data_IF_761307464609
#
_entry.id   IF_761307464609
#
_cell.length_a   1.000
_cell.length_b   1.000
_cell.length_c   1.000
_cell.angle_alpha   90.00
_cell.angle_beta   90.00
_cell.angle_gamma   90.00
#
_symmetry.space_group_name_H-M   'P 1'
#
loop_
_entity.id
_entity.type
_entity.pdbx_description
1 polymer ?
#
# COMPACT_ATOMS: atom_id res chain seq x y z
N UNK A 1 0.27 11.91 -22.79
CA UNK A 1 0.97 11.03 -24.19
C UNK A 1 1.66 10.33 -23.74
N UNK A 2 1.39 8.88 -23.51
CA UNK A 2 2.40 7.76 -23.16
C UNK A 2 3.38 8.06 -24.44
N UNK A 3 4.66 7.94 -24.48
CA UNK A 3 5.87 7.04 -25.29
C UNK A 3 5.48 6.16 -25.62
N UNK A 4 4.85 5.51 -26.72
CA UNK A 4 5.10 4.10 -26.63
C UNK A 4 6.67 3.79 -27.35
N UNK A 5 7.75 3.02 -27.11
CA UNK A 5 8.66 2.83 -27.24
C UNK A 5 9.28 1.90 -28.52
N UNK A 6 10.14 1.81 -29.05
CA UNK A 6 10.38 1.05 -30.46
C UNK A 6 10.11 0.00 -30.15
N UNK A 7 10.05 -0.83 -28.96
CA UNK A 7 9.85 -2.24 -28.36
C UNK A 7 8.73 -2.80 -28.05
N UNK A 8 7.40 -2.02 -28.53
CA UNK A 8 6.31 -2.61 -28.78
C UNK A 8 5.09 -2.58 -27.45
N UNK A 9 6.16 -2.01 -26.23
CA UNK A 9 5.30 -1.70 -24.81
C UNK A 9 5.62 0.00 -24.28
N UNK A 10 4.82 0.04 -23.65
CA UNK A 10 5.04 1.21 -23.18
C UNK A 10 5.37 1.46 -21.76
N UNK A 11 6.62 2.11 -21.12
CA UNK A 11 7.34 2.19 -19.53
C UNK A 11 5.68 3.44 -19.23
N UNK A 12 5.59 2.51 -17.71
CA UNK A 12 4.14 3.47 -17.32
C UNK A 12 5.29 4.80 -16.29
N UNK A 13 5.01 5.87 -15.81
CA UNK A 13 5.79 6.94 -15.63
C UNK A 13 6.24 6.58 -14.05
N UNK A 14 5.54 5.38 -12.89
CA UNK A 14 5.57 5.28 -11.70
C UNK A 14 5.72 3.47 -11.48
N UNK A 15 6.31 3.21 -13.04
CA UNK A 15 7.21 1.70 -12.92
C UNK A 15 6.09 0.68 -13.48
N UNK A 16 6.25 -0.35 -13.93
CA UNK A 16 5.71 -1.38 -15.15
C UNK A 16 5.83 -1.09 -16.37
N UNK A 17 5.33 -2.01 -17.23
CA UNK A 17 4.75 -2.39 -18.67
C UNK A 17 3.17 -1.81 -18.77
N UNK A 18 2.98 -1.35 -20.02
CA UNK A 18 1.79 -1.11 -20.85
C UNK A 18 1.74 -2.13 -21.72
N UNK A 19 0.83 -3.18 -22.41
CA UNK A 19 0.77 -3.67 -23.33
C UNK A 19 -0.12 -3.76 -24.18
N UNK A 20 -0.19 -3.09 -25.54
CA UNK A 20 -1.50 -2.55 -26.32
C UNK A 20 -2.18 -3.76 -26.83
N UNK A 21 -3.38 -4.40 -26.40
CA UNK A 21 -3.42 -6.04 -27.28
C UNK A 21 -4.77 -5.91 -27.72
N UNK A 22 -5.21 -6.95 -28.74
CA UNK A 22 -6.62 -7.05 -29.35
C UNK A 22 -8.03 -7.62 -28.16
N UNK A 23 -7.09 -7.47 -26.67
CA UNK A 23 -8.03 -7.51 -25.56
C UNK A 23 -8.08 -6.77 -24.74
N UNK A 24 -7.78 -5.95 -24.75
CA UNK A 24 -7.01 -4.75 -24.23
C UNK A 24 -5.87 -4.38 -23.44
N UNK A 25 -5.55 -3.30 -22.47
CA UNK A 25 -4.31 -3.56 -22.06
C UNK A 25 -3.74 -4.51 -21.10
N UNK A 26 -2.93 -5.01 -21.21
CA UNK A 26 -2.01 -6.20 -20.08
C UNK A 26 -0.94 -4.97 -19.63
N UNK A 27 -0.94 -5.36 -18.26
CA UNK A 27 0.38 -4.57 -17.66
C UNK A 27 1.19 -5.46 -16.70
N UNK A 28 2.26 -5.47 -16.99
CA UNK A 28 3.32 -6.32 -15.99
C UNK A 28 4.03 -5.16 -15.02
N UNK A 29 3.87 -6.17 -13.99
CA UNK A 29 4.18 -5.10 -12.62
C UNK A 29 3.06 -4.07 -12.54
N UNK A 30 2.78 -3.88 -11.17
CA UNK A 30 1.95 -2.73 -10.30
C UNK A 30 2.98 -2.14 -9.11
N UNK A 31 4.06 -1.14 -9.23
CA UNK A 31 3.96 -0.70 -7.96
C UNK A 31 3.03 0.55 -7.63
N UNK A 32 3.30 0.65 -6.20
CA UNK A 32 1.81 1.83 -5.89
C UNK A 32 1.54 3.04 -6.37
N UNK A 33 0.40 3.12 -6.91
CA UNK A 33 -0.50 4.07 -7.50
C UNK A 33 0.07 3.87 -8.82
N UNK A 34 0.39 3.06 -9.37
CA UNK A 34 0.73 2.66 -11.25
C UNK A 34 -0.83 3.21 -11.28
N UNK A 35 -1.67 2.65 -10.69
CA UNK A 35 -3.00 2.52 -11.50
C UNK A 35 -3.40 3.87 -11.38
N UNK A 36 -3.17 5.16 -11.52
CA UNK A 36 -3.02 6.47 -11.50
C UNK A 36 -2.74 6.50 -13.14
N UNK A 37 -1.31 5.93 -13.44
CA UNK A 37 -1.41 6.37 -14.95
C UNK A 37 -2.54 5.82 -15.69
N UNK A 38 -2.66 4.68 -15.44
CA UNK A 38 -3.75 4.02 -16.90
C UNK A 38 -5.36 4.34 -16.82
N UNK A 39 -5.93 4.72 -15.06
CA UNK A 39 -6.85 5.76 -15.34
C UNK A 39 -7.64 6.31 -16.72
N UNK A 40 -6.90 7.18 -17.44
CA UNK A 40 -7.05 8.06 -17.98
C UNK A 40 -6.93 7.46 -19.38
N UNK A 41 -6.99 6.48 -19.59
CA UNK A 41 -6.85 6.30 -21.13
C UNK A 41 -7.73 5.69 -21.70
N UNK A 42 -7.85 6.10 -22.96
CA UNK A 42 -8.94 5.41 -23.79
C UNK A 42 -9.27 3.79 -23.57
N UNK A 43 -8.62 3.16 -23.87
CA UNK A 43 -9.07 1.58 -23.48
C UNK A 43 -9.58 0.84 -22.10
N UNK A 44 -8.91 2.36 -21.54
CA UNK A 44 -9.79 2.36 -19.93
C UNK A 44 -8.35 1.28 -18.97
N UNK A 45 -8.54 1.19 -17.88
CA UNK A 45 -7.34 0.70 -17.00
C UNK A 45 -7.44 -1.15 -17.46
N UNK A 46 -5.92 -1.48 -17.10
CA UNK A 46 -5.67 -2.83 -17.48
C UNK A 46 -6.91 -3.59 -16.33
N UNK A 47 -7.10 -4.86 -17.21
CA UNK A 47 -8.28 -5.94 -16.70
C UNK A 47 -7.13 -7.17 -16.28
N UNK A 48 -6.11 -7.18 -16.99
CA UNK A 48 -5.32 -8.40 -16.55
C UNK A 48 -3.62 -7.33 -16.35
N UNK A 49 -3.07 -8.11 -15.45
CA UNK A 49 -1.76 -8.01 -14.68
C UNK A 49 -1.36 -9.13 -14.47
N UNK A 50 0.03 -8.75 -14.92
CA UNK A 50 1.13 -10.14 -15.05
C UNK A 50 2.47 -9.81 -14.01
N UNK A 51 2.10 -10.84 -12.88
CA UNK A 51 3.11 -10.33 -11.75
C UNK A 51 5.13 -10.27 -11.95
N UNK A 52 5.67 -9.52 -11.64
CA UNK A 52 6.81 -9.26 -11.64
C UNK A 52 7.21 -10.71 -11.00
N UNK A 53 8.69 -10.53 -11.51
CA UNK A 53 9.68 -11.61 -10.97
C UNK A 53 9.79 -11.52 -9.35
N UNK A 54 10.25 -10.71 -9.18
CA UNK A 54 9.95 -10.31 -7.28
C UNK A 54 8.69 -9.04 -7.34
N UNK A 55 8.31 -9.19 -5.78
CA UNK A 55 7.23 -8.41 -5.59
C UNK A 55 7.78 -7.30 -4.74
N UNK A 56 9.10 -7.38 -4.69
CA UNK A 56 9.50 -6.16 -3.31
C UNK A 56 11.36 -5.84 -4.15
N UNK A 57 10.94 -4.72 -3.95
CA UNK A 57 12.43 -3.33 -4.78
C UNK A 57 13.05 -3.12 -3.36
N UNK A 58 13.97 -4.01 -3.09
CA UNK A 58 14.70 -3.50 -2.20
C UNK A 58 16.07 -2.00 -2.01
N UNK A 59 16.45 -1.58 -2.57
CA UNK A 59 16.88 -0.83 -3.16
C UNK A 59 15.86 0.59 -3.04
N UNK A 60 14.71 0.39 -2.95
CA UNK A 60 13.66 1.17 -3.06
C UNK A 60 12.89 1.08 -1.57
N UNK A 61 12.78 -0.05 -1.28
CA UNK A 61 11.75 -0.14 0.04
C UNK A 61 10.22 -0.31 -0.47
N UNK A 62 10.18 -0.96 -1.36
CA UNK A 62 8.48 -0.80 -1.98
C UNK A 62 8.11 -2.18 -2.90
N UNK A 63 6.61 -2.18 -2.38
CA UNK A 63 5.94 -3.55 -3.34
C UNK A 63 6.15 -3.14 -5.10
N UNK A 64 6.25 -4.24 -5.67
CA UNK A 64 6.38 -4.08 -7.69
C UNK A 64 4.52 -5.21 -7.63
N UNK A 65 4.14 -5.49 -6.94
CA UNK A 65 2.54 -6.15 -6.96
C UNK A 65 1.35 -5.67 -5.95
N UNK A 66 1.49 -3.96 -5.86
CA UNK A 66 0.36 -3.48 -5.46
C UNK A 66 -0.72 -3.48 -6.21
N UNK A 67 -1.67 -4.44 -6.14
CA UNK A 67 -2.64 -4.85 -7.02
C UNK A 67 -4.28 -4.04 -6.35
N UNK A 68 -4.15 -3.87 -4.87
CA UNK A 68 -5.36 -3.45 -4.24
C UNK A 68 -6.40 -2.46 -4.79
N UNK A 69 -5.30 -1.37 -5.06
CA UNK A 69 -6.48 -0.33 -5.90
C UNK A 69 -6.98 -0.87 -7.35
N UNK A 70 -6.23 -1.18 -8.50
CA UNK A 70 -6.52 -1.94 -9.81
C UNK A 70 -7.66 -2.83 -9.36
N UNK A 71 -7.81 -3.57 -8.53
CA UNK A 71 -8.66 -4.72 -8.22
C UNK A 71 -10.10 -3.81 -7.74
N UNK A 72 -9.72 -2.91 -7.00
CA UNK A 72 -11.13 -2.05 -6.55
C UNK A 72 -11.74 -1.68 -7.33
N UNK A 73 -11.05 -0.80 -8.39
CA UNK A 73 -10.77 0.44 -9.47
C UNK A 73 -12.27 -0.80 -10.46
N UNK A 74 -11.52 -1.97 -10.85
CA UNK A 74 -12.43 -3.07 -11.67
C UNK A 74 -13.32 -3.12 -11.01
N UNK A 75 -13.67 -4.18 -10.31
CA UNK A 75 -14.69 -4.46 -9.30
C UNK A 75 -15.81 -3.48 -9.00
N UNK A 76 -15.42 -2.28 -8.23
CA UNK A 76 -16.54 -1.37 -7.65
C UNK A 76 -17.19 -0.57 -8.94
N UNK A 77 -16.32 -0.04 -9.63
CA UNK A 77 -16.23 1.23 -10.95
C UNK A 77 -16.60 0.55 -12.24
N UNK A 78 -15.52 -0.86 -12.58
CA UNK A 78 -15.76 -1.35 -14.32
C UNK A 78 -17.02 -2.08 -13.98
N UNK A 79 -17.23 -3.28 -12.60
CA UNK A 79 -18.33 -4.50 -12.41
C UNK A 79 -17.55 -5.42 -12.93
N UNK A 80 -16.16 -5.38 -12.85
CA UNK A 80 -15.25 -6.53 -13.73
C UNK A 80 -14.17 -7.34 -12.96
N UNK A 81 -13.88 -8.50 -13.23
CA UNK A 81 -12.77 -9.34 -12.13
C UNK A 81 -11.70 -8.47 -12.06
N UNK A 82 -10.34 -8.40 -11.94
CA UNK A 82 -8.97 -8.33 -12.37
C UNK A 82 -8.25 -10.27 -12.59
N UNK A 83 -7.92 -10.03 -13.39
CA UNK A 83 -6.94 -11.24 -13.98
C UNK A 83 -5.65 -10.78 -13.35
N UNK A 84 -5.24 -12.02 -12.71
CA UNK A 84 -3.39 -12.00 -12.44
C UNK A 84 -2.90 -12.87 -12.82
N UNK A 85 -1.85 -13.29 -14.01
CA UNK A 85 -0.96 -13.74 -14.44
C UNK A 85 -0.02 -14.29 -13.59
N UNK A 86 0.28 -15.47 -13.02
CA UNK A 86 1.87 -15.44 -12.20
C UNK A 86 1.66 -17.39 -12.56
N UNK A 87 3.10 -17.45 -11.60
CA UNK A 87 3.30 -18.71 -11.24
C UNK A 87 2.43 -18.96 -9.61
N UNK A 88 2.23 -20.60 -9.63
CA UNK A 88 1.64 -21.26 -8.60
C UNK A 88 2.19 -20.28 -6.92
N UNK A 89 3.75 -20.44 -6.84
CA UNK A 89 4.51 -19.60 -6.02
C UNK A 89 3.78 -18.68 -5.65
N UNK A 90 3.76 -17.52 -6.41
CA UNK A 90 3.40 -16.48 -6.53
C UNK A 90 2.03 -15.81 -6.03
N UNK A 91 1.01 -16.88 -6.79
CA UNK A 91 -0.31 -16.94 -6.39
C UNK A 91 -0.44 -17.37 -5.23
N UNK A 92 0.16 -17.70 -4.23
CA UNK A 92 0.31 -18.42 -3.19
C UNK A 92 0.64 -16.70 -2.15
N UNK A 93 1.91 -16.56 -2.79
CA UNK A 93 2.17 -15.35 -1.50
C UNK A 93 1.62 -13.96 -2.12
N UNK A 94 1.01 -13.90 -2.77
CA UNK A 94 -0.50 -12.59 -3.54
C UNK A 94 -1.75 -13.15 -3.07
N UNK A 95 -2.21 -14.14 -2.35
CA UNK A 95 -3.46 -14.23 -1.94
C UNK A 95 -3.41 -13.53 -0.39
N UNK A 96 -2.00 -14.14 0.33
CA UNK A 96 -1.61 -13.38 1.48
C UNK A 96 -1.58 -12.37 1.51
N UNK A 97 -0.88 -11.82 0.55
CA UNK A 97 -0.85 -9.86 0.64
C UNK A 97 -2.47 -9.56 0.00
N UNK A 98 -3.40 -9.91 -0.35
CA UNK A 98 -4.41 -9.06 -0.88
C UNK A 98 -5.50 -9.80 0.32
N UNK A 99 -5.29 -10.89 0.83
CA UNK A 99 -6.15 -10.98 1.96
C UNK A 99 -6.23 -10.06 2.97
N UNK A 100 -4.71 -9.77 3.69
CA UNK A 100 -4.48 -8.81 4.74
C UNK A 100 -5.05 -7.17 4.15
N UNK A 101 -4.95 -6.88 2.57
CA UNK A 101 -5.52 -5.63 2.28
C UNK A 101 -6.72 -5.70 1.79
N UNK A 102 -7.36 -6.50 1.12
CA UNK A 102 -8.96 -6.35 0.94
C UNK A 102 -10.19 -7.06 1.48
N UNK A 103 -9.34 -8.14 2.36
CA UNK A 103 -10.11 -8.85 3.46
C UNK A 103 -9.90 -8.43 4.93
N UNK A 104 -8.84 -8.07 5.79
CA UNK A 104 -8.14 -8.15 6.46
C UNK A 104 -7.81 -9.10 7.14
N UNK A 105 -7.68 -9.87 8.52
CA UNK A 105 -6.97 -11.15 9.05
C UNK A 105 -8.15 -11.96 9.38
N UNK A 106 -7.94 -13.21 9.28
CA UNK A 106 -8.89 -14.54 9.12
C UNK A 106 -8.54 -14.80 10.76
N UNK A 107 -8.13 -14.00 11.74
CA UNK A 107 -8.37 -14.56 12.94
C UNK A 107 -8.15 -12.95 13.50
N UNK A 108 -8.85 -12.73 14.30
CA UNK A 108 -9.65 -11.37 14.75
C UNK A 108 -9.49 -11.36 16.50
N UNK A 109 -8.86 -10.90 17.68
CA UNK A 109 -8.84 -11.20 18.85
C UNK A 109 -8.51 -9.91 19.47
N UNK A 110 -9.83 -8.63 20.01
CA UNK A 110 -9.33 -7.42 20.33
C UNK A 110 -9.57 -7.48 21.85
N UNK A 111 -9.22 -9.07 22.47
CA UNK A 111 -9.35 -8.48 23.97
C UNK A 111 -8.39 -8.01 24.68
N UNK A 112 -6.86 -8.34 23.83
CA UNK A 112 -5.62 -7.46 24.58
C UNK A 112 -5.68 -5.85 23.98
N UNK A 113 -6.82 -5.66 23.39
CA UNK A 113 -5.94 -4.14 22.21
C UNK A 113 -6.97 -3.47 23.22
N UNK A 114 -8.12 -3.70 24.16
CA UNK A 114 -8.85 -3.00 24.82
C UNK A 114 -9.01 -3.11 25.66
N UNK A 115 -8.53 -1.96 27.10
CA UNK A 115 -8.27 -1.94 28.24
C UNK A 115 -9.30 -2.98 29.43
N UNK A 116 -10.18 -3.23 29.13
CA UNK A 116 -11.39 -3.84 30.03
C UNK A 116 -11.94 -5.26 28.54
N UNK A 117 -11.25 -5.53 28.06
CA UNK A 117 -11.17 -6.40 26.99
C UNK A 117 -12.40 -6.52 26.81
N UNK A 118 -13.54 -7.34 26.11
CA UNK A 118 -15.01 -7.34 25.39
C UNK A 118 -15.90 -6.49 26.62
N UNK A 119 -15.35 -6.15 27.79
CA UNK A 119 -16.48 -5.48 29.02
C UNK A 119 -16.04 -4.02 28.41
N UNK A 120 -15.47 -3.61 27.57
CA UNK A 120 -15.21 -2.15 27.21
C UNK A 120 -16.53 -1.38 26.54
N UNK A 121 -16.17 -0.52 26.90
CA UNK A 121 -17.63 0.53 26.11
C UNK A 121 -17.03 0.69 24.32
N UNK A 122 -17.90 0.29 23.72
CA UNK A 122 -17.54 0.09 22.08
C UNK A 122 -16.42 -1.09 21.56
N UNK A 123 -16.81 -1.85 22.23
CA UNK A 123 -16.26 -3.53 21.83
C UNK A 123 -16.82 -4.14 20.67
N UNK A 124 -15.99 -4.03 19.31
CA UNK A 124 -16.96 -4.36 18.21
C UNK A 124 -16.86 -5.43 17.49
N UNK A 125 -17.94 -5.82 17.34
CA UNK A 125 -17.94 -7.09 16.25
C UNK A 125 -17.49 -7.02 15.03
N UNK A 126 -16.11 -6.94 15.30
CA UNK A 126 -15.02 -6.54 13.88
C UNK A 126 -15.47 -7.67 13.18
N UNK A 127 -15.98 -8.71 12.81
CA UNK A 127 -15.92 -9.60 11.66
C UNK A 127 -17.52 -9.00 11.17
N UNK A 128 -18.28 -8.85 12.33
CA UNK A 128 -19.55 -8.31 11.45
C UNK A 128 -19.66 -6.79 10.61
N UNK A 129 -18.54 -6.10 11.10
CA UNK A 129 -18.51 -4.73 10.92
C UNK A 129 -17.65 -4.73 8.97
N UNK A 130 -16.69 -5.70 9.04
CA UNK A 130 -15.95 -6.03 8.00
C UNK A 130 -16.43 -6.46 6.84
N UNK A 131 -17.74 -7.33 7.14
CA UNK A 131 -18.38 -8.19 6.13
C UNK A 131 -19.47 -7.10 5.64
N UNK A 132 -20.00 -6.44 6.75
CA UNK A 132 -21.27 -4.88 5.96
C UNK A 132 -20.51 -4.22 5.30
N UNK A 133 -19.26 -3.74 5.36
CA UNK A 133 -18.37 -2.55 4.97
C UNK A 133 -17.97 -3.17 3.43
N UNK A 134 -17.47 -4.03 3.19
CA UNK A 134 -16.63 -4.40 2.07
C UNK A 134 -17.72 -4.97 1.15
N UNK A 135 -19.03 -5.43 1.03
CA UNK A 135 -19.78 -5.74 0.14
C UNK A 135 -19.83 -6.82 -0.48
N UNK A 136 -18.97 -7.66 -0.68
CA UNK A 136 -18.61 -9.11 -1.24
C UNK A 136 -17.91 -9.62 -0.02
N UNK A 137 -18.08 -11.35 -0.80
CA UNK A 137 -17.93 -12.66 0.00
C UNK A 137 -16.29 -12.65 -0.26
N UNK A 138 -15.73 -13.13 -0.79
CA UNK A 138 -14.28 -13.18 -0.97
C UNK A 138 -13.31 -12.86 -2.08
N UNK A 139 -11.84 -13.27 -2.03
CA UNK A 139 -11.20 -12.82 -3.16
C UNK A 139 -11.95 -13.35 -4.52
N UNK A 140 -12.57 -14.52 -4.77
CA UNK A 140 -12.78 -15.19 -6.07
C UNK A 140 -14.30 -14.32 -6.64
N UNK A 141 -15.05 -13.25 -5.95
CA UNK A 141 -15.48 -11.94 -6.02
C UNK A 141 -15.04 -11.18 -6.81
N UNK A 142 -13.56 -11.17 -6.61
CA UNK A 142 -13.20 -9.71 -7.28
C UNK A 142 -12.05 -10.11 -8.32
N UNK A 143 -11.39 -11.05 -8.14
CA UNK A 143 -10.00 -11.63 -8.58
C UNK A 143 -10.05 -13.17 -9.39
N UNK A 144 -9.66 -13.58 -10.43
CA UNK A 144 -8.90 -14.57 -10.73
C UNK A 144 -7.90 -15.25 -11.40
N UNK A 145 -6.99 -15.71 -10.92
CA UNK A 145 -5.28 -16.14 -11.42
C UNK A 145 -5.97 -16.73 -12.35
N UNK A 146 -4.68 -16.75 -13.25
CA UNK A 146 -4.38 -17.73 -14.47
C UNK A 146 -3.18 -17.84 -14.31
N UNK A 147 -2.70 -18.93 -14.09
CA UNK A 147 -1.35 -20.04 -13.34
C UNK A 147 -0.54 -20.12 -15.11
N UNK A 148 0.65 -19.79 -15.11
CA UNK A 148 1.71 -20.41 -15.75
C UNK A 148 1.45 -22.26 -16.08
N UNK A 149 0.85 -22.56 -17.62
CA UNK A 149 1.11 -24.34 -17.31
C UNK A 149 2.25 -24.87 -17.32
N UNK A 150 2.48 -26.27 -17.73
CA UNK A 150 3.82 -26.73 -17.98
C UNK A 150 4.61 -26.22 -18.96
N UNK A 151 4.12 -25.57 -20.00
CA UNK A 151 4.96 -25.13 -20.96
C UNK A 151 5.19 -23.67 -20.79
N UNK A 152 4.83 -23.25 -19.63
CA UNK A 152 5.19 -21.52 -19.11
C UNK A 152 4.24 -20.67 -20.21
N UNK A 153 3.02 -21.28 -20.15
CA UNK A 153 2.18 -20.39 -21.08
C UNK A 153 0.55 -19.81 -20.20
N UNK A 154 0.00 -18.87 -20.43
CA UNK A 154 -1.24 -18.52 -20.41
C UNK A 154 -1.92 -17.71 -21.41
N UNK A 155 -3.09 -18.52 -21.91
CA UNK A 155 -4.23 -18.16 -22.79
C UNK A 155 -5.35 -17.09 -22.25
N UNK A 156 -5.64 -15.79 -22.99
CA UNK A 156 -6.35 -14.76 -22.58
C UNK A 156 -6.92 -14.33 -23.54
N UNK A 157 -8.64 -14.75 -23.82
CA UNK A 157 -8.60 -14.08 -25.30
C UNK A 157 -7.64 -14.94 -26.00
N UNK A 158 -7.41 -14.26 -27.40
CA UNK A 158 -6.60 -14.57 -28.50
C UNK A 158 -5.40 -14.06 -28.61
N UNK A 159 -4.78 -13.72 -26.87
CA UNK A 159 -3.60 -13.53 -26.41
C UNK A 159 -3.34 -14.47 -25.65
N UNK A 160 -1.81 -14.71 -26.19
CA UNK A 160 -0.91 -15.86 -25.52
C UNK A 160 0.63 -15.12 -24.72
N UNK A 161 0.28 -15.23 -23.27
CA UNK A 161 1.49 -14.67 -22.46
C UNK A 161 2.50 -15.75 -21.89
N UNK A 162 3.72 -15.78 -22.05
CA UNK A 162 4.42 -17.08 -22.09
C UNK A 162 5.79 -16.45 -21.46
N UNK A 163 6.15 -17.19 -19.86
CA UNK A 163 7.11 -16.75 -19.37
C UNK A 163 8.78 -17.53 -19.83
N UNK A 164 9.68 -16.84 -19.81
CA UNK A 164 10.87 -16.71 -20.91
C UNK A 164 11.55 -17.83 -19.52
N UNK A 165 13.02 -17.86 -20.02
CA UNK A 165 13.82 -18.64 -19.22
C UNK A 165 14.92 -17.74 -18.64
N UNK A 166 14.71 -16.74 -19.17
CA UNK A 166 15.36 -15.07 -18.52
C UNK A 166 14.68 -14.51 -17.26
N UNK A 167 13.33 -15.04 -17.40
CA UNK A 167 12.41 -14.43 -16.69
C UNK A 167 11.35 -13.03 -17.39
N UNK A 168 12.06 -12.96 -18.44
CA UNK A 168 11.07 -12.10 -19.18
C UNK A 168 9.95 -12.50 -20.12
N UNK A 169 9.03 -11.71 -20.35
CA UNK A 169 7.70 -12.21 -20.37
C UNK A 169 7.10 -12.00 -22.37
N UNK A 170 6.97 -13.20 -22.69
CA UNK A 170 6.69 -12.95 -24.52
C UNK A 170 5.22 -12.73 -24.55
N UNK A 171 5.03 -11.76 -24.83
CA UNK A 171 3.30 -11.68 -25.26
C UNK A 171 3.47 -11.80 -26.83
N UNK A 172 1.99 -12.80 -27.17
CA UNK A 172 1.24 -12.74 -28.51
C UNK A 172 0.44 -12.60 -28.29
N UNK A 173 0.43 -11.42 -29.87
CA UNK A 173 -0.98 -10.99 -29.82
C UNK A 173 -1.21 -10.89 -31.63
N UNK A 174 -2.41 -12.40 -32.10
CA UNK A 174 -1.79 -12.67 -33.89
C UNK A 174 -0.24 -13.05 -33.95
N UNK A 175 0.32 -12.33 -34.80
CA UNK A 175 1.32 -12.34 -35.41
C UNK A 175 2.35 -11.38 -34.89
N UNK A 176 1.74 -10.82 -33.94
CA UNK A 176 2.57 -9.86 -33.15
C UNK A 176 3.52 -10.72 -31.44
N UNK A 177 4.85 -10.47 -31.85
CA UNK A 177 5.07 -10.67 -30.72
C UNK A 177 6.35 -9.34 -29.89
N UNK A 178 5.95 -9.48 -28.49
CA UNK A 178 6.87 -8.43 -27.82
C UNK A 178 7.61 -9.47 -26.67
N UNK A 179 8.42 -8.89 -26.49
CA UNK A 179 9.36 -9.42 -25.32
C UNK A 179 9.22 -8.02 -24.39
N UNK A 180 9.05 -7.92 -23.33
CA UNK A 180 8.39 -7.46 -22.35
C UNK A 180 9.83 -7.62 -20.72
N UNK A 181 10.39 -7.49 -20.12
CA UNK A 181 10.95 -7.53 -19.24
C UNK A 181 10.41 -7.74 -17.79
N UNK A 182 10.60 -8.42 -17.36
CA UNK A 182 9.94 -9.81 -16.07
C UNK A 182 10.42 -8.72 -14.72
N UNK A 183 11.21 -8.17 -14.22
CA UNK A 183 11.72 -7.48 -13.41
C UNK A 183 11.13 -6.16 -13.52
N UNK A 184 10.55 -4.94 -12.77
CA UNK A 184 9.58 -3.89 -12.76
C UNK A 184 10.63 -2.97 -12.04
N UNK A 185 11.48 -1.75 -13.22
CA UNK A 185 11.31 -0.52 -11.91
C UNK A 185 10.30 0.06 -11.53
N UNK A 186 10.78 1.29 -10.70
CA UNK A 186 9.96 2.06 -9.86
C UNK A 186 10.80 3.76 -10.07
N UNK A 187 9.63 4.82 -10.18
CA UNK A 187 10.09 5.94 -10.67
C UNK A 187 8.88 6.59 -9.65
N UNK A 188 9.75 7.39 -9.50
CA UNK A 188 9.08 8.52 -7.50
C UNK A 188 8.29 9.62 -8.58
N UNK A 189 7.11 9.65 -8.05
CA UNK A 189 6.30 11.36 -8.78
C UNK A 189 5.48 11.64 -7.18
N UNK A 190 6.03 12.70 -6.99
CA UNK A 190 5.15 14.07 -6.25
C UNK A 190 6.06 15.59 -6.75
N UNK A 191 4.96 16.59 -6.30
CA UNK A 191 5.37 17.89 -6.04
C UNK A 191 5.96 18.49 -4.84
N UNK A 192 7.28 18.46 -5.07
CA UNK A 192 7.92 19.54 -3.95
C UNK A 192 7.22 21.11 -3.97
N UNK A 193 6.86 21.70 -4.96
CA UNK A 193 6.60 23.04 -4.95
C UNK A 193 8.49 23.57 -4.76
N UNK A 194 8.27 24.48 -4.27
CA UNK A 194 9.46 25.50 -3.73
C UNK A 194 10.02 25.02 -2.79
N UNK A 195 11.55 24.38 -3.29
CA UNK A 195 11.98 24.26 -2.12
C UNK A 195 12.91 25.55 -0.76
N UNK A 196 12.62 25.25 0.35
CA UNK A 196 12.73 26.22 1.48
C UNK A 196 14.64 26.51 1.24
N UNK A 197 15.08 27.88 1.39
CA UNK A 197 16.52 28.07 1.17
C UNK A 197 17.19 27.91 2.36
N UNK A 198 16.04 27.44 3.64
CA UNK A 198 16.86 27.71 5.13
C UNK A 198 16.34 26.62 5.61
N UNK A 199 16.61 25.38 6.22
CA UNK A 199 16.57 24.30 6.65
C UNK A 199 15.46 24.30 7.57
N UNK A 200 13.73 23.49 7.38
CA UNK A 200 12.66 23.60 7.88
C UNK A 200 12.90 22.85 9.52
N UNK A 201 12.33 23.83 10.55
CA UNK A 201 12.54 23.82 11.45
C UNK A 201 11.28 23.23 12.05
N UNK A 202 11.15 22.32 12.53
CA UNK A 202 10.14 21.83 13.66
C UNK A 202 9.49 22.24 14.25
N UNK A 203 8.40 22.85 14.04
CA UNK A 203 7.60 23.54 14.88
C UNK A 203 6.92 23.12 16.26
N UNK A 204 6.45 23.96 17.76
CA UNK A 204 6.14 23.55 18.93
C UNK A 204 4.76 22.30 19.05
N UNK A 205 4.00 22.49 17.50
CA UNK A 205 2.61 22.38 17.29
C UNK A 205 2.57 22.58 15.93
N UNK A 206 2.00 21.50 15.15
CA UNK A 206 1.78 21.73 13.59
C UNK A 206 1.51 20.85 13.00
N UNK A 207 0.75 20.32 11.67
CA UNK A 207 0.50 19.37 10.82
C UNK A 207 0.71 19.60 9.51
N UNK A 208 1.81 18.75 9.09
CA UNK A 208 1.98 18.89 7.60
C UNK A 208 1.37 17.80 6.98
N UNK A 209 0.64 17.79 5.95
CA UNK A 209 -0.12 16.98 5.17
C UNK A 209 1.41 16.29 3.92
N UNK A 210 1.34 15.24 3.86
CA UNK A 210 2.12 14.15 2.43
C UNK A 210 1.43 14.69 1.46
N UNK A 211 0.08 13.82 1.58
CA UNK A 211 -0.78 14.01 0.35
C UNK A 211 -2.29 14.38 0.91
N UNK A 212 -3.45 15.17 0.57
CA UNK A 212 -4.35 15.38 0.96
C UNK A 212 -5.36 13.92 0.78
N UNK A 213 -5.11 13.28 -0.81
CA UNK A 213 -6.05 12.50 -1.06
C UNK A 213 -6.27 11.03 -1.23
N UNK A 214 -6.36 9.99 -2.20
CA UNK A 214 -7.04 8.52 -2.12
C UNK A 214 -6.04 8.32 -3.21
N UNK A 215 -5.96 6.36 -2.98
CA UNK A 215 -5.38 5.66 -4.02
C UNK A 215 -5.98 6.09 -5.40
N UNK A 216 -7.10 6.68 -5.77
CA UNK A 216 -7.76 7.05 -7.34
C UNK A 216 -8.02 7.73 -7.62
N UNK A 217 -7.29 9.33 -6.84
CA UNK A 217 -7.38 10.36 -7.25
C UNK A 217 -5.63 10.54 -8.30
N UNK A 218 -5.98 10.66 -9.83
CA UNK A 218 -4.86 10.76 -10.31
C UNK A 218 -3.56 11.54 -10.62
N UNK A 219 -4.08 12.68 -10.25
CA UNK A 219 -3.49 14.39 -9.91
C UNK A 219 -2.93 14.51 -8.24
N UNK A 220 -3.28 13.60 -7.38
CA UNK A 220 -2.29 14.11 -6.03
C UNK A 220 -2.13 12.50 -5.33
N UNK A 221 -1.34 12.98 -4.46
CA UNK A 221 -0.66 11.94 -3.12
C UNK A 221 -1.66 11.28 -2.66
N UNK A 222 -1.32 9.59 -2.03
CA UNK A 222 -2.56 9.20 -0.99
C UNK A 222 -2.07 9.80 0.41
N UNK A 223 -3.15 9.74 1.31
CA UNK A 223 -3.31 10.28 2.44
C UNK A 223 -2.46 9.92 3.33
N UNK A 224 -1.83 10.93 3.81
CA UNK A 224 -0.80 10.56 5.30
C UNK A 224 -0.40 11.96 5.69
N UNK A 225 0.60 12.08 7.05
CA UNK A 225 0.87 13.47 7.63
C UNK A 225 1.66 13.19 8.87
N UNK A 226 2.36 14.54 8.87
CA UNK A 226 3.19 14.83 9.81
C UNK A 226 2.15 15.85 10.96
N UNK A 227 2.62 14.75 12.10
CA UNK A 227 2.06 15.78 13.40
C UNK A 227 2.89 16.07 14.36
N UNK A 228 3.76 17.45 14.14
CA UNK A 228 4.65 18.02 14.83
C UNK A 228 4.21 18.14 15.90
N UNK A 229 5.16 17.74 16.83
CA UNK A 229 4.95 18.16 18.76
C UNK A 229 6.33 17.91 19.40
N UNK A 230 6.81 19.02 19.78
CA UNK A 230 7.38 19.83 21.12
C UNK A 230 8.87 19.28 19.96
N UNK A 231 8.76 19.97 18.50
CA UNK A 231 9.70 19.79 17.53
C UNK A 231 10.13 18.32 17.34
N UNK A 232 9.76 17.36 17.19
CA UNK A 232 9.99 16.59 16.69
C UNK A 232 8.31 15.78 15.88
N UNK A 233 8.40 15.06 14.93
CA UNK A 233 7.20 14.43 13.86
C UNK A 233 7.00 12.87 14.37
N UNK A 234 5.65 12.71 13.83
CA UNK A 234 5.24 11.58 14.22
C UNK A 234 4.84 11.52 12.87
N UNK A 235 4.90 10.11 11.85
CA UNK A 235 4.19 10.59 11.09
C UNK A 235 3.12 9.10 10.61
N UNK A 236 1.85 9.72 10.25
CA UNK A 236 0.93 8.62 10.20
C UNK A 236 0.52 8.54 8.61
N UNK A 237 0.51 7.20 8.55
CA UNK A 237 0.00 6.71 7.33
C UNK A 237 1.17 7.46 6.30
N UNK A 238 2.44 7.33 6.22
CA UNK A 238 3.20 7.82 5.08
C UNK A 238 3.12 7.53 3.53
N UNK A 239 2.47 8.03 2.73
CA UNK A 239 2.72 7.58 1.15
C UNK A 239 4.16 7.11 1.18
N UNK A 240 4.24 6.99 -0.02
CA UNK A 240 5.34 5.90 -0.42
C UNK A 240 6.20 6.98 -0.85
N UNK A 241 7.54 7.14 -0.57
CA UNK A 241 8.90 8.11 -0.89
C UNK A 241 8.70 9.88 0.04
N UNK A 242 7.74 9.40 1.16
CA UNK A 242 7.92 10.22 2.00
C UNK A 242 8.94 11.07 2.58
N UNK A 243 10.24 10.26 2.89
CA UNK A 243 11.37 10.30 3.33
C UNK A 243 11.96 10.81 2.46
N UNK A 244 11.90 11.20 0.96
CA UNK A 244 12.89 11.43 -0.08
C UNK A 244 12.02 12.66 -0.49
N UNK A 245 10.80 13.08 -0.23
CA UNK A 245 9.65 14.41 -0.07
C UNK A 245 10.44 15.66 0.75
N UNK A 246 10.88 14.55 2.04
CA UNK A 246 11.15 15.53 3.22
C UNK A 246 12.90 16.14 2.53
N UNK A 247 13.44 15.27 2.33
CA UNK A 247 14.88 15.59 1.98
C UNK A 247 14.95 16.51 0.92
N UNK A 248 13.93 16.68 -0.02
CA UNK A 248 14.11 17.94 -1.38
C UNK A 248 13.27 18.78 -0.82
N UNK A 249 12.49 18.99 0.23
CA UNK A 249 11.84 19.72 0.88
C UNK A 249 12.75 20.78 2.14
N UNK A 250 13.99 20.06 1.83
CA UNK A 250 14.60 20.69 3.26
C UNK A 250 14.03 20.44 4.81
N UNK A 251 13.76 19.29 4.63
CA UNK A 251 12.78 18.86 6.11
C UNK A 251 14.35 17.66 6.40
N UNK A 252 14.74 17.71 7.51
CA UNK A 252 15.74 16.56 8.25
C UNK A 252 14.74 15.66 8.29
N UNK A 253 14.70 13.95 7.44
CA UNK A 253 13.91 12.79 8.01
C UNK A 253 14.14 12.20 9.82
N UNK A 254 15.49 12.58 10.25
CA UNK A 254 15.80 12.05 11.71
C UNK A 254 15.41 13.03 12.64
N UNK A 255 14.05 13.93 12.28
CA UNK A 255 13.04 14.91 12.76
C UNK A 255 11.55 13.86 13.35
N UNK A 256 11.71 12.81 12.48
CA UNK A 256 10.59 11.91 12.98
C UNK A 256 11.11 10.23 13.04
N UNK A 257 10.93 10.20 14.37
CA UNK A 257 10.99 9.06 15.36
C UNK A 257 9.83 7.98 15.49
N UNK A 258 8.92 8.24 15.14
CA UNK A 258 7.64 7.51 15.69
C UNK A 258 6.52 7.59 14.23
N UNK A 259 6.23 6.53 13.78
CA UNK A 259 4.72 6.27 12.87
C UNK A 259 3.66 5.26 13.41
N UNK A 260 2.66 6.87 13.41
CA UNK A 260 1.51 5.71 13.82
C UNK A 260 0.89 5.17 12.43
N UNK A 261 0.71 3.52 12.40
CA UNK A 261 -0.05 2.72 11.05
C UNK A 261 -1.29 2.94 11.68
N UNK A 262 -2.46 3.14 10.91
CA UNK A 262 -4.02 2.86 11.08
C UNK A 262 -4.24 1.72 10.58
N UNK A 263 -3.68 0.93 9.45
CA UNK A 263 -4.47 0.20 8.58
C UNK A 263 -3.49 -0.61 7.94
N UNK A 264 -3.47 -1.70 6.91
CA UNK A 264 -3.07 -2.16 6.42
C UNK A 264 -3.69 -2.09 4.97
N UNK A 265 -4.23 -0.94 3.99
CA UNK A 265 -4.28 -0.63 2.99
C UNK A 265 -3.11 -0.07 2.04
N UNK A 266 -2.67 -0.39 1.13
CA UNK A 266 -1.24 0.10 0.16
C UNK A 266 -1.07 1.55 0.13
N UNK A 267 -2.13 2.50 0.19
CA UNK A 267 -1.94 3.56 0.18
C UNK A 267 -1.61 4.01 2.10
N UNK A 268 -1.22 3.29 2.98
CA UNK A 268 -1.29 3.76 4.37
C UNK A 268 0.05 3.28 4.84
N UNK A 269 0.28 1.79 4.61
CA UNK A 269 1.27 0.87 5.11
C UNK A 269 2.47 1.19 4.27
N UNK A 270 2.50 1.34 2.76
CA UNK A 270 3.50 1.09 1.99
C UNK A 270 4.55 1.89 2.25
N UNK A 271 4.55 3.35 2.87
CA UNK A 271 5.80 4.26 3.47
C UNK A 271 6.07 4.10 4.45
N UNK A 272 4.61 3.54 5.20
CA UNK A 272 5.56 2.64 6.50
C UNK A 272 6.42 1.81 6.27
N UNK A 273 6.57 0.51 5.71
CA UNK A 273 7.70 -0.53 5.68
C UNK A 273 8.66 0.57 5.07
N UNK A 274 8.74 1.46 3.90
CA UNK A 274 9.88 1.94 3.14
C UNK A 274 10.78 2.73 4.06
N UNK A 275 10.19 3.48 5.23
CA UNK A 275 10.48 4.37 6.75
C UNK A 275 11.12 3.40 7.29
N UNK A 276 10.22 2.44 7.38
CA UNK A 276 11.20 1.12 8.67
C UNK A 276 12.79 0.96 8.01
N UNK A 277 12.51 0.76 6.42
CA UNK A 277 14.22 0.22 5.83
C UNK A 277 14.94 1.39 5.85
N UNK A 278 14.60 2.39 6.03
CA UNK A 278 15.39 3.56 5.98
C UNK A 278 16.22 4.01 6.86
N UNK A 279 15.10 3.47 8.33
CA UNK A 279 16.07 4.62 9.76
C UNK A 279 16.52 3.25 10.31
N UNK A 280 17.58 3.51 10.84
CA UNK A 280 18.01 2.36 11.82
C UNK A 280 17.43 2.69 13.30
N UNK A 281 16.10 3.39 13.39
CA UNK A 281 15.62 3.01 15.01
C UNK A 281 14.41 3.55 14.89
N UNK A 282 12.97 3.72 14.71
CA UNK A 282 11.68 3.97 14.60
C UNK A 282 10.78 3.21 15.74
N UNK A 283 9.93 3.83 16.19
CA UNK A 283 8.76 3.26 16.98
C UNK A 283 7.15 3.47 15.91
N UNK A 284 6.81 2.00 16.23
CA UNK A 284 5.83 1.87 15.22
C UNK A 284 4.64 1.54 16.44
N UNK A 285 3.44 2.39 15.89
CA UNK A 285 2.22 2.73 17.27
C UNK A 285 1.46 1.91 16.51
N UNK A 286 0.74 0.98 16.70
CA UNK A 286 -0.72 -0.10 16.33
C UNK A 286 -1.08 -0.75 16.97
N UNK A 287 -2.52 -1.06 16.62
CA UNK A 287 -2.93 -2.11 17.61
C UNK A 287 -2.12 -3.66 16.49
N UNK A 288 -2.64 -4.63 18.01
CA UNK A 288 -1.74 -5.81 17.70
C UNK A 288 -2.20 -6.35 16.19
N UNK A 289 -3.97 -6.59 16.27
CA UNK A 289 -4.16 -6.80 14.72
C UNK A 289 -3.95 -6.43 13.65
N UNK A 290 -3.49 -5.06 13.54
CA UNK A 290 -2.92 -4.33 12.53
C UNK A 290 -1.47 -4.78 12.33
N UNK A 291 -0.23 -4.60 13.43
CA UNK A 291 0.93 -4.68 13.34
C UNK A 291 0.96 -6.58 12.98
N UNK A 292 0.11 -7.46 13.33
CA UNK A 292 0.38 -8.56 12.41
C UNK A 292 -0.40 -9.11 10.92
N UNK A 293 -1.52 -8.10 10.71
CA UNK A 293 -1.36 -8.06 9.49
C UNK A 293 -0.11 -7.33 8.63
N UNK A 294 -0.37 -6.14 9.04
CA UNK A 294 1.31 -5.68 8.31
C UNK A 294 2.36 -6.40 8.02
N UNK A 295 2.89 -7.19 9.22
CA UNK A 295 4.15 -8.38 9.11
C UNK A 295 3.37 -9.27 8.21
N UNK A 296 2.41 -9.81 8.14
CA UNK A 296 2.05 -11.01 7.52
C UNK A 296 2.28 -10.81 6.15
N UNK A 297 1.37 -8.98 5.60
CA UNK A 297 1.70 -8.34 4.45
C UNK A 297 3.43 -8.48 3.51
N UNK A 298 3.84 -7.80 4.61
CA UNK A 298 5.48 -7.63 3.57
C UNK A 298 6.38 -8.86 4.11
N UNK A 299 5.61 -9.75 4.85
CA UNK A 299 6.70 -10.94 4.94
C UNK A 299 5.96 -11.78 3.85
N UNK A 300 5.06 -11.23 2.87
CA UNK A 300 4.68 -12.23 2.08
C UNK A 300 5.60 -11.79 1.04
N UNK A 301 5.09 -9.99 0.72
CA UNK A 301 6.00 -9.45 -0.26
C UNK A 301 7.45 -9.16 -0.77
N UNK A 302 8.20 -9.46 1.03
CA UNK A 302 9.77 -9.59 0.67
C UNK A 302 9.88 -10.92 1.07
N UNK A 303 9.31 -12.00 1.30
CA UNK A 303 9.99 -13.16 1.25
C UNK A 303 11.14 -13.26 2.86
N UNK A 304 10.95 -12.36 3.34
CA UNK A 304 11.08 -12.00 5.03
C UNK A 304 10.76 -12.58 6.00
N UNK A 305 10.81 -13.48 7.01
CA UNK A 305 10.19 -13.81 8.43
C UNK A 305 9.63 -12.80 9.10
N UNK A 306 8.39 -12.94 9.41
CA UNK A 306 7.93 -12.37 10.06
C UNK A 306 8.78 -11.60 11.42
N UNK A 307 9.36 -12.51 11.93
CA UNK A 307 10.33 -12.31 13.20
C UNK A 307 11.19 -11.10 13.25
N UNK A 308 12.27 -11.52 11.82
CA UNK A 308 12.97 -10.65 11.11
C UNK A 308 12.46 -8.99 10.86
N UNK A 309 11.36 -9.00 10.82
CA UNK A 309 10.97 -7.82 10.03
C UNK A 309 10.14 -7.59 11.40
N UNK A 310 9.85 -7.95 12.81
CA UNK A 310 9.84 -7.37 13.91
C UNK A 310 10.77 -6.76 14.58
N UNK A 311 12.02 -7.19 14.20
CA UNK A 311 13.53 -6.47 14.59
C UNK A 311 13.65 -5.27 14.14
N UNK A 312 13.14 -4.87 13.22
CA UNK A 312 13.61 -3.93 12.13
C UNK A 312 12.98 -2.34 13.19
N UNK A 313 11.99 -2.66 13.85
CA UNK A 313 11.63 -1.02 14.68
C UNK A 313 10.93 -2.00 16.30
N UNK A 314 11.09 -0.78 16.90
CA UNK A 314 10.22 -0.73 17.91
C UNK A 314 8.99 -0.84 18.01
N UNK A 315 8.00 -1.95 18.40
CA UNK A 315 6.88 -1.76 18.38
C UNK A 315 5.99 -1.60 19.79
N UNK A 316 4.96 -0.37 19.75
CA UNK A 316 4.47 -0.09 21.07
C UNK A 316 3.21 -0.21 20.87
N UNK A 317 2.35 -0.93 21.54
CA UNK A 317 1.29 -1.52 21.21
C UNK A 317 0.11 -0.18 21.58
N UNK A 318 -0.68 -0.38 20.93
CA UNK A 318 -1.83 0.73 21.11
C UNK A 318 -3.08 0.02 21.67
N UNK A 319 -3.54 0.64 22.61
CA UNK A 319 -4.72 -0.23 23.56
C UNK A 319 -5.74 0.69 24.00
N UNK A 320 -6.73 0.63 23.48
CA UNK A 320 -7.93 1.28 22.86
C UNK A 320 -8.65 1.43 24.64
N UNK A 321 -8.96 2.42 24.86
CA UNK A 321 -9.13 3.38 26.14
C UNK A 321 -8.32 3.50 27.05
N UNK A 322 -7.26 3.63 26.75
CA UNK A 322 -5.77 4.18 27.63
C UNK A 322 -5.43 5.21 26.31
N UNK A 323 -4.84 6.14 26.95
CA UNK A 323 -3.64 7.43 26.30
C UNK A 323 -2.89 7.14 25.92
N UNK A 324 -2.21 6.86 25.33
CA UNK A 324 -0.44 6.97 24.39
C UNK A 324 -0.28 8.37 24.53
N UNK A 325 0.79 8.34 25.38
CA UNK A 325 1.92 9.35 25.00
C UNK A 325 2.86 9.35 23.94
N UNK A 326 2.51 10.00 23.03
CA UNK A 326 3.83 10.31 21.75
C UNK A 326 4.56 11.75 22.06
N UNK A 327 5.62 12.06 22.35
CA UNK A 327 6.32 13.38 21.95
C UNK A 327 5.65 14.33 22.71
N UNK A 328 5.07 13.99 24.01
CA UNK A 328 4.60 15.11 24.75
C UNK A 328 2.60 15.49 24.77
N UNK A 329 2.28 15.03 23.52
CA UNK A 329 1.17 14.66 23.10
C UNK A 329 0.47 13.38 23.80
N UNK A 330 -1.30 13.54 24.04
CA UNK A 330 -1.78 12.26 24.73
C UNK A 330 -3.14 12.11 23.66
N UNK A 331 -2.50 10.51 22.96
CA UNK A 331 -3.61 10.16 21.69
C UNK A 331 -4.95 9.33 22.17
N UNK A 332 -5.87 9.58 22.18
CA UNK A 332 -7.01 8.70 22.09
C UNK A 332 -7.32 7.62 21.27
N UNK A 333 -7.47 6.39 21.38
CA UNK A 333 -7.28 5.75 20.08
C UNK A 333 -8.62 4.88 20.04
N UNK A 334 -9.30 4.47 18.64
CA UNK A 334 -11.16 4.04 18.70
C UNK A 334 -10.92 3.31 17.51
N UNK A 335 -11.25 2.28 18.07
CA UNK A 335 -11.45 1.08 16.05
C UNK A 335 -12.48 2.08 15.01
N UNK A 336 -12.34 2.40 13.68
CA UNK A 336 -13.46 3.07 12.72
C UNK A 336 -13.74 1.40 12.23
N UNK A 337 -15.60 1.81 11.33
CA UNK A 337 -15.92 1.08 10.32
C UNK A 337 -14.89 1.14 9.47
N UNK A 338 -14.23 -0.04 8.93
CA UNK A 338 -13.69 0.09 7.40
C UNK A 338 -13.64 -1.49 7.20
N UNK A 339 -13.21 -1.90 5.42
CA UNK A 339 -13.27 -2.57 4.95
C UNK A 339 -11.94 -4.04 5.56
N UNK A 340 -10.87 -3.01 6.51
CA UNK A 340 -10.27 -3.85 6.78
C UNK A 340 -10.22 -3.31 8.55
N UNK A 341 -9.79 -4.00 10.04
CA UNK A 341 -9.07 -3.77 11.01
C UNK A 341 -8.85 -2.23 10.96
N UNK A 342 -9.28 -0.76 11.56
CA UNK A 342 -8.72 0.35 11.51
C UNK A 342 -8.57 1.02 12.30
N UNK A 343 -8.15 1.96 13.09
CA UNK A 343 -7.97 2.60 13.90
C UNK A 343 -8.31 4.53 13.62
N UNK A 344 -9.07 4.81 14.15
CA UNK A 344 -9.13 6.47 14.28
C UNK A 344 -8.36 6.75 15.87
N UNK A 345 -7.84 8.40 15.83
CA UNK A 345 -8.05 8.71 16.89
C UNK A 345 -7.86 10.45 17.42
N UNK A 346 -7.99 10.54 18.13
CA UNK A 346 -7.74 12.13 19.02
C UNK A 346 -6.41 12.31 19.62
N UNK A 347 -5.98 13.52 19.14
CA UNK A 347 -4.69 14.12 20.15
C UNK A 347 -4.76 15.26 21.10
N UNK A 348 -4.60 15.48 22.05
CA UNK A 348 -4.77 16.95 22.80
C UNK A 348 -3.15 17.03 23.09
N UNK A 349 -2.56 18.61 22.99
CA UNK A 349 -1.15 18.65 23.39
C UNK A 349 -1.18 19.81 23.99
N UNK A 350 -1.14 20.16 25.09
CA UNK A 350 -1.59 21.35 26.46
C UNK A 350 -2.59 21.44 26.30
N UNK A 351 -2.93 22.61 26.98
CA UNK A 351 -4.11 22.96 27.49
C UNK A 351 -5.32 23.62 26.02
N UNK A 352 -4.95 23.33 24.61
CA UNK A 352 -4.95 24.48 23.59
C UNK A 352 -5.56 23.34 22.48
N UNK A 353 -5.29 22.18 22.10
CA UNK A 353 -5.33 21.81 21.06
C UNK A 353 -6.25 20.01 21.16
N UNK A 354 -7.40 19.92 20.29
CA UNK A 354 -7.58 19.28 20.10
C UNK A 354 -7.81 18.57 17.94
N UNK A 355 -7.08 17.36 18.14
CA UNK A 355 -7.39 16.67 16.71
C UNK A 355 -8.01 15.63 16.15
N UNK A 356 -8.94 15.62 15.57
CA UNK A 356 -9.86 14.37 15.21
C UNK A 356 -9.50 13.66 13.86
N UNK A 357 -8.83 12.63 13.91
CA UNK A 357 -8.66 11.56 12.57
C UNK A 357 -9.88 11.06 12.32
N UNK A 358 -10.78 10.83 11.44
CA UNK A 358 -11.75 9.69 11.34
C UNK A 358 -11.16 9.04 10.07
N UNK A 359 -11.45 7.78 9.86
CA UNK A 359 -11.18 7.18 9.04
C UNK A 359 -12.49 6.74 8.33
N UNK A 360 -13.03 6.86 7.03
CA UNK A 360 -14.24 6.67 6.68
C UNK A 360 -13.81 5.57 5.68
#
# INVERSE_FOLDING_TARGET
MLKETYKGYTELPRGGYLIDTSEGYLQIGSPPETIKDTMGLEKKSPLVFILPNKFFHVEKGISTAELEFPIYYNFFLRQKKTFIVCTEEQRTQLITVLKESLMGPDNINLKSEYLNGEQSFGFPDMKAEMAYFRGYKGLDDVVDFKVFDAENKVHYGNVIIGKLQNGDFLIQDGERKIEVPGEVGFNIKYDIGERPTEPFQAPLLAITCLGPSHGFDPEDNTSGFIIWLNHQGIMVDPPVNSTEWLRQSNVNPKLINHVILTHCHADHDAGTFQKILEENKITIHATETVMDSFLRKYSALTKIPKKELQELFHFQPIIIGKATMINGGEFNFHYALHSIPSVGFEFSFKISLLFILRII
#
